data_IF_995991390772
#
_entry.id   IF_995991390772
#
_cell.length_a   1.000
_cell.length_b   1.000
_cell.length_c   1.000
_cell.angle_alpha   90.00
_cell.angle_beta   90.00
_cell.angle_gamma   90.00
#
_symmetry.space_group_name_H-M   'P 1'
#
loop_
_entity.id
_entity.type
_entity.pdbx_description
1 polymer ?
#
# COMPACT_ATOMS: atom_id res chain seq x y z
N UNK A 1 -39.86 64.87 7.95
CA UNK A 1 -40.10 63.68 6.79
C UNK A 1 -38.95 62.98 7.14
N UNK A 2 -38.92 61.76 6.94
CA UNK A 2 -39.15 60.49 5.51
C UNK A 2 -38.06 60.25 5.26
N UNK A 3 -37.60 59.01 4.96
CA UNK A 3 -37.07 57.80 3.75
C UNK A 3 -35.61 57.56 3.98
N UNK A 4 -35.35 56.92 4.11
CA UNK A 4 -34.43 55.81 3.48
C UNK A 4 -34.18 55.63 2.00
N UNK A 5 -33.15 55.46 1.25
CA UNK A 5 -32.65 54.41 0.26
C UNK A 5 -31.64 54.44 -0.93
N UNK A 6 -30.17 54.06 -0.31
CA UNK A 6 -29.51 52.91 -1.15
C UNK A 6 -28.43 53.91 -2.85
N UNK A 7 -27.61 53.87 -2.55
CA UNK A 7 -26.77 53.42 -4.33
C UNK A 7 -25.36 54.23 -4.28
N UNK A 8 -23.78 53.36 -3.93
CA UNK A 8 -23.09 52.76 -4.42
C UNK A 8 -22.09 53.52 -5.72
N UNK A 9 -20.88 53.59 -5.84
CA UNK A 9 -19.99 52.91 -6.37
C UNK A 9 -18.79 53.38 -6.32
N UNK A 10 -17.87 52.78 -6.47
CA UNK A 10 -16.64 52.82 -6.15
C UNK A 10 -15.47 53.66 -6.70
N UNK A 11 -13.93 53.74 -5.56
CA UNK A 11 -12.86 53.66 -6.54
C UNK A 11 -11.66 53.03 -5.45
N UNK A 12 -11.39 51.60 -5.68
CA UNK A 12 -10.09 51.42 -5.57
C UNK A 12 -9.17 51.88 -4.57
N UNK A 13 -8.43 50.61 -4.02
CA UNK A 13 -7.31 50.43 -3.02
C UNK A 13 -6.42 49.49 -3.54
N UNK A 14 -5.43 49.32 -3.50
CA UNK A 14 -4.51 48.43 -4.52
C UNK A 14 -3.19 48.45 -3.83
N UNK A 15 -2.97 47.66 -3.29
CA UNK A 15 -1.05 46.90 -3.25
C UNK A 15 -1.08 46.98 -1.67
N UNK A 16 -0.62 45.89 -0.85
CA UNK A 16 -0.52 44.60 -1.12
C UNK A 16 -0.28 43.75 0.32
N UNK A 17 -0.86 42.81 0.43
CA UNK A 17 -0.81 41.80 1.64
C UNK A 17 -0.54 40.53 0.80
N UNK A 18 0.60 40.27 0.57
CA UNK A 18 1.81 38.79 0.17
C UNK A 18 0.72 37.69 1.44
N UNK A 19 -0.20 36.77 0.76
CA UNK A 19 -0.26 35.78 1.21
C UNK A 19 -0.13 34.77 0.71
N UNK A 20 0.64 34.18 1.82
CA UNK A 20 1.71 33.02 1.67
C UNK A 20 0.35 31.63 1.53
N UNK A 21 0.20 30.35 0.02
CA UNK A 21 -0.72 29.72 0.20
C UNK A 21 -0.08 28.39 1.04
N UNK A 22 -0.99 28.25 2.09
CA UNK A 22 -0.97 27.21 2.71
C UNK A 22 -1.22 25.60 2.71
N UNK A 23 0.06 24.87 2.18
CA UNK A 23 -0.78 23.81 2.41
C UNK A 23 -0.56 23.00 3.55
N UNK A 24 -1.98 22.49 3.61
CA UNK A 24 -2.41 21.56 4.97
C UNK A 24 -2.95 19.99 5.01
N UNK A 25 -3.10 19.78 3.44
CA UNK A 25 -3.57 17.93 3.22
C UNK A 25 -2.78 16.99 3.72
N UNK A 26 -1.39 17.36 3.39
CA UNK A 26 -0.42 16.36 3.84
C UNK A 26 0.02 15.79 5.54
N UNK A 27 -0.83 16.60 6.07
CA UNK A 27 -0.70 16.26 8.02
C UNK A 27 -2.39 15.80 8.29
N UNK A 28 -2.51 14.93 8.84
CA UNK A 28 -4.11 14.14 9.49
C UNK A 28 -3.45 14.21 11.23
N UNK A 29 -4.42 15.37 12.04
CA UNK A 29 -4.29 14.94 13.16
C UNK A 29 -4.81 13.90 13.54
N UNK A 30 -3.95 12.96 14.57
CA UNK A 30 -4.37 11.11 14.84
C UNK A 30 -3.95 11.62 16.47
N UNK A 31 -4.73 10.83 17.46
CA UNK A 31 -4.60 11.11 18.63
C UNK A 31 -4.01 9.76 19.20
N UNK A 32 -2.42 10.12 19.64
CA UNK A 32 -2.10 8.84 20.00
C UNK A 32 -2.09 9.16 21.57
N UNK A 33 -1.86 7.89 22.69
CA UNK A 33 -1.51 7.98 24.18
C UNK A 33 0.10 7.36 24.20
N UNK A 34 0.82 7.89 24.65
CA UNK A 34 1.83 7.27 25.27
C UNK A 34 1.74 6.22 26.47
N UNK A 35 2.76 4.85 26.34
CA UNK A 35 2.04 4.09 27.18
C UNK A 35 3.63 3.63 28.27
N UNK A 36 4.20 4.26 28.94
CA UNK A 36 5.16 4.20 29.75
C UNK A 36 4.93 2.12 30.20
N UNK A 37 4.03 1.51 30.13
CA UNK A 37 4.00 0.22 30.75
C UNK A 37 4.28 -0.75 29.50
N UNK A 38 4.47 -0.18 28.33
CA UNK A 38 5.03 -1.43 27.70
C UNK A 38 6.73 -1.45 27.54
N UNK A 39 7.37 -2.41 27.51
CA UNK A 39 8.74 -2.77 27.42
C UNK A 39 9.59 -3.25 26.08
N UNK A 40 10.44 -2.75 26.09
CA UNK A 40 11.35 -2.73 24.45
C UNK A 40 12.27 -3.97 25.02
N UNK A 41 12.25 -4.45 24.32
CA UNK A 41 13.58 -5.72 24.24
C UNK A 41 14.64 -5.81 22.96
N UNK A 42 15.44 -5.70 23.18
CA UNK A 42 16.30 -6.19 21.94
C UNK A 42 17.20 -7.38 22.34
N UNK A 43 17.69 -8.65 21.54
CA UNK A 43 18.29 -9.55 22.25
C UNK A 43 18.62 -9.48 23.69
N UNK A 44 17.11 -10.12 24.64
CA UNK A 44 16.34 -10.14 25.46
C UNK A 44 16.73 -9.08 26.92
N UNK A 45 17.29 -7.94 26.13
CA UNK A 45 17.72 -6.84 27.01
C UNK A 45 16.58 -5.86 27.10
N UNK A 46 16.43 -5.58 28.18
CA UNK A 46 15.36 -4.33 28.25
C UNK A 46 15.76 -3.02 27.96
N UNK A 47 15.29 -2.48 26.73
CA UNK A 47 15.69 -0.86 26.08
C UNK A 47 15.19 -0.10 26.52
N UNK A 48 16.31 1.11 26.71
CA UNK A 48 15.39 2.43 26.90
C UNK A 48 15.76 3.52 25.89
N UNK A 49 14.84 3.56 25.29
CA UNK A 49 14.49 4.17 23.95
C UNK A 49 14.82 6.02 24.55
N UNK A 50 15.66 6.66 23.47
CA UNK A 50 15.67 8.21 23.80
C UNK A 50 15.50 8.81 22.64
N UNK A 51 15.25 10.06 22.65
CA UNK A 51 15.53 11.01 21.84
C UNK A 51 16.86 11.46 21.12
N UNK A 52 16.96 12.02 20.56
CA UNK A 52 18.54 12.73 19.82
C UNK A 52 18.53 13.84 20.82
N UNK A 53 17.75 14.59 21.72
CA UNK A 53 18.93 15.10 22.54
C UNK A 53 18.86 14.10 24.59
N UNK A 54 18.28 12.57 24.65
CA UNK A 54 18.89 12.03 25.43
C UNK A 54 17.51 11.88 26.43
N UNK A 55 16.37 12.46 26.04
CA UNK A 55 15.33 12.20 26.56
C UNK A 55 14.59 11.19 26.54
N UNK A 56 14.30 10.49 27.53
CA UNK A 56 13.28 9.13 27.44
C UNK A 56 12.19 9.54 26.41
N UNK A 57 11.89 8.18 25.55
CA UNK A 57 10.60 8.40 24.90
C UNK A 57 10.00 7.03 24.73
N UNK A 58 8.64 7.17 24.80
CA UNK A 58 7.88 6.07 25.13
C UNK A 58 7.05 5.59 23.93
N UNK A 59 6.53 4.54 23.69
CA UNK A 59 5.67 3.55 22.71
C UNK A 59 4.02 4.50 23.10
N UNK A 60 3.65 4.69 21.98
CA UNK A 60 2.63 5.40 21.44
C UNK A 60 1.63 4.41 20.54
N UNK A 61 0.49 4.70 21.66
CA UNK A 61 -0.40 3.56 21.19
C UNK A 61 -2.07 4.61 20.10
N UNK A 62 -1.57 4.03 19.26
CA UNK A 62 -2.70 4.46 18.17
C UNK A 62 -3.33 3.83 17.59
N UNK A 63 -4.52 3.86 17.58
CA UNK A 63 -5.60 3.20 17.07
C UNK A 63 -5.57 1.36 17.81
N UNK A 64 -5.03 1.22 18.93
CA UNK A 64 -4.51 0.11 19.09
C UNK A 64 -3.29 -0.87 19.19
N UNK A 65 -2.16 -0.12 17.71
CA UNK A 65 -1.31 -0.49 16.91
C UNK A 65 -0.51 0.28 18.16
N UNK A 66 0.92 -0.32 18.62
CA UNK A 66 2.29 0.30 19.03
C UNK A 66 3.24 0.89 18.20
N UNK A 67 3.15 2.23 18.04
CA UNK A 67 4.23 2.48 17.39
C UNK A 67 5.90 3.15 18.34
N UNK A 68 7.17 3.04 17.62
CA UNK A 68 8.26 3.26 18.00
C UNK A 68 8.78 4.15 17.80
N UNK A 69 9.09 5.32 18.78
CA UNK A 69 10.08 6.49 17.71
C UNK A 69 11.58 5.77 16.92
N UNK A 70 11.59 6.12 15.53
CA UNK A 70 11.98 5.39 14.69
C UNK A 70 13.77 5.58 14.69
N UNK A 71 14.05 6.71 15.30
CA UNK A 71 15.23 7.02 15.72
C UNK A 71 16.06 6.84 17.23
N UNK A 72 15.44 6.14 18.18
CA UNK A 72 15.79 5.49 19.17
C UNK A 72 15.86 3.69 18.64
N UNK A 73 14.80 3.26 17.57
CA UNK A 73 14.87 2.16 17.14
C UNK A 73 16.46 1.92 16.25
N UNK A 74 16.61 3.17 15.48
CA UNK A 74 17.83 3.04 14.29
C UNK A 74 19.06 3.09 15.75
N UNK A 75 19.15 3.94 16.52
CA UNK A 75 20.26 3.85 17.46
C UNK A 75 20.44 2.87 18.25
N UNK A 76 19.57 2.25 18.17
CA UNK A 76 19.59 0.51 19.09
C UNK A 76 20.35 -0.37 18.18
N UNK A 77 19.63 0.02 16.55
CA UNK A 77 20.49 -0.93 15.96
C UNK A 77 21.91 -0.62 15.27
N UNK A 78 22.21 0.33 15.63
CA UNK A 78 23.53 0.97 14.80
C UNK A 78 23.32 1.41 13.35
N UNK A 79 22.23 1.77 13.02
CA UNK A 79 21.55 2.61 12.00
C UNK A 79 21.77 4.22 12.00
N UNK A 80 22.13 4.75 10.86
CA UNK A 80 22.33 6.13 10.84
C UNK A 80 20.94 6.63 10.11
N UNK A 81 20.60 7.90 11.26
CA UNK A 81 18.90 7.93 10.40
C UNK A 81 19.42 9.72 10.09
N UNK A 82 18.80 10.04 9.15
CA UNK A 82 18.84 11.28 8.37
C UNK A 82 17.28 11.69 7.74
N UNK A 83 17.01 13.06 8.64
CA UNK A 83 15.84 13.34 7.74
C UNK A 83 16.36 14.44 6.44
N UNK A 84 15.58 14.24 5.21
CA UNK A 84 15.55 15.13 4.52
C UNK A 84 14.29 16.47 4.32
N UNK A 85 14.59 17.23 4.39
CA UNK A 85 13.07 18.41 4.46
C UNK A 85 12.89 18.44 3.22
N UNK A 86 13.26 18.54 2.53
CA UNK A 86 12.30 18.88 0.64
C UNK A 86 11.55 17.74 0.14
N UNK A 87 12.20 16.54 0.62
CA UNK A 87 11.38 15.17 0.02
C UNK A 87 10.73 14.76 0.95
N UNK A 88 10.58 15.66 2.05
CA UNK A 88 9.86 14.74 3.49
C UNK A 88 10.26 13.38 3.44
N UNK A 89 11.72 13.03 3.47
CA UNK A 89 12.42 11.24 2.94
C UNK A 89 12.86 11.15 4.54
N UNK A 90 12.86 10.21 5.47
CA UNK A 90 13.67 9.61 6.35
C UNK A 90 14.54 8.58 5.61
N UNK A 91 15.72 8.75 5.68
CA UNK A 91 16.66 7.41 5.58
C UNK A 91 17.24 7.04 6.09
N UNK A 92 17.31 5.73 6.25
CA UNK A 92 18.19 4.44 7.28
C UNK A 92 18.98 4.16 6.78
N UNK A 93 20.24 4.30 6.92
CA UNK A 93 21.15 3.26 6.47
C UNK A 93 21.83 2.74 7.80
N UNK A 94 22.07 1.23 7.34
CA UNK A 94 22.51 0.16 8.43
C UNK A 94 24.45 0.21 8.05
N UNK A 95 24.94 0.31 9.23
CA UNK A 95 26.65 0.49 8.81
C UNK A 95 27.11 -1.07 8.59
N UNK A 96 26.86 -0.67 7.14
CA UNK A 96 27.91 -2.44 6.73
C UNK A 96 28.40 -2.01 5.20
N UNK A 97 28.58 -0.46 4.57
CA UNK A 97 29.32 -0.24 3.34
C UNK A 97 29.69 1.14 4.39
N UNK A 98 31.03 1.22 4.05
CA UNK A 98 31.99 2.47 3.95
C UNK A 98 31.50 3.28 2.88
N UNK A 99 31.59 4.88 3.53
CA UNK A 99 31.31 6.07 2.49
C UNK A 99 32.66 5.84 1.15
N UNK A 100 31.90 6.02 -0.15
CA UNK A 100 32.24 6.59 -0.80
C UNK A 100 31.19 7.56 -1.59
N UNK A 101 30.97 9.08 -1.51
CA UNK A 101 30.21 10.13 -1.84
C UNK A 101 31.23 10.72 -3.24
N UNK A 102 30.84 10.25 -4.66
CA UNK A 102 30.53 11.40 -5.48
C UNK A 102 30.31 10.89 -7.00
N UNK A 103 29.01 11.27 -7.59
CA UNK A 103 28.97 12.88 -8.20
C UNK A 103 27.87 12.91 -8.77
N UNK A 104 27.17 13.91 -8.83
CA UNK A 104 26.27 14.87 -9.60
C UNK A 104 25.07 14.05 -10.35
N UNK A 105 23.92 14.72 -10.06
CA UNK A 105 22.75 14.76 -11.24
C UNK A 105 22.55 16.19 -11.03
N UNK A 106 22.56 16.89 -12.15
CA UNK A 106 22.16 18.59 -11.94
C UNK A 106 20.20 18.52 -11.81
N UNK A 107 20.45 20.21 -10.72
CA UNK A 107 18.79 20.14 -10.29
C UNK A 107 18.44 21.36 -11.69
N UNK A 108 17.50 21.61 -12.73
CA UNK A 108 17.19 22.77 -13.15
C UNK A 108 15.39 22.09 -13.91
N UNK A 109 14.70 22.85 -12.83
CA UNK A 109 13.68 23.40 -14.02
C UNK A 109 11.98 23.78 -13.01
N UNK A 110 11.40 24.94 -13.29
CA UNK A 110 10.68 25.44 -12.10
C UNK A 110 9.39 25.67 -11.63
N UNK A 111 9.38 26.28 -10.54
CA UNK A 111 8.04 26.32 -10.22
C UNK A 111 6.67 27.18 -10.39
N UNK A 112 5.52 27.15 -10.72
CA UNK A 112 4.82 28.03 -10.11
C UNK A 112 2.98 27.78 -10.70
N UNK A 113 2.32 27.80 -9.93
CA UNK A 113 0.69 28.74 -10.32
C UNK A 113 -0.18 27.14 -10.07
N UNK A 114 -0.80 26.83 -8.94
CA UNK A 114 -1.57 27.74 -7.98
C UNK A 114 -2.56 28.49 -8.85
N UNK A 115 -4.05 28.20 -8.44
CA UNK A 115 -5.20 28.76 -7.64
C UNK A 115 -5.99 27.84 -7.72
N UNK A 116 -6.68 27.48 -6.75
CA UNK A 116 -7.84 28.07 -6.39
C UNK A 116 -9.27 28.40 -6.99
N UNK A 117 -10.61 28.26 -6.33
CA UNK A 117 -11.38 28.30 -5.30
C UNK A 117 -12.67 27.89 -4.76
N UNK A 118 -13.55 27.34 -4.00
CA UNK A 118 -14.51 27.75 -3.32
C UNK A 118 -15.51 27.69 -3.43
N UNK A 119 -17.15 27.48 -2.97
CA UNK A 119 -17.33 27.24 -1.60
C UNK A 119 -18.88 26.73 -1.35
N UNK A 120 -19.18 26.06 -0.34
CA UNK A 120 -20.03 26.14 -0.14
C UNK A 120 -22.19 25.85 -0.75
N UNK A 121 -22.66 25.02 0.33
CA UNK A 121 -22.92 25.28 1.76
C UNK A 121 -24.57 24.83 1.14
N UNK A 122 -25.02 24.20 2.91
CA UNK A 122 -25.99 23.80 3.66
C UNK A 122 -26.98 22.40 2.64
N UNK A 123 -27.56 21.64 3.38
CA UNK A 123 -28.01 21.54 5.40
C UNK A 123 -29.05 20.14 5.18
N UNK A 124 -28.89 19.16 6.10
CA UNK A 124 -29.56 18.22 6.37
C UNK A 124 -30.85 18.18 5.84
N UNK A 125 -31.45 16.77 5.60
CA UNK A 125 -32.68 16.10 6.26
C UNK A 125 -33.00 14.61 5.60
N UNK A 126 -33.39 14.20 6.42
CA UNK A 126 -33.68 12.43 6.65
C UNK A 126 -34.96 12.38 6.10
N UNK A 127 -34.89 11.14 4.78
CA UNK A 127 -35.85 10.30 4.59
C UNK A 127 -36.05 9.09 3.43
N UNK A 128 -35.57 7.78 3.84
CA UNK A 128 -36.32 6.53 3.43
C UNK A 128 -36.29 6.55 2.30
N UNK A 129 -35.69 5.22 1.81
CA UNK A 129 -36.05 4.51 0.65
C UNK A 129 -37.13 4.76 -0.63
N UNK A 130 -35.97 4.24 -1.76
CA UNK A 130 -36.23 2.71 -1.99
C UNK A 130 -35.19 2.58 -3.44
N UNK A 131 -34.89 1.22 -3.16
CA UNK A 131 -34.73 0.11 -4.24
C UNK A 131 -34.04 0.85 -5.49
N UNK A 132 -32.70 0.20 -5.88
CA UNK A 132 -32.36 -1.09 -6.68
C UNK A 132 -31.27 -1.64 -6.62
N UNK A 133 -31.50 -3.05 -6.32
CA UNK A 133 -30.41 -4.43 -6.31
C UNK A 133 -29.97 -4.24 -7.20
N UNK A 134 -29.16 -4.24 -7.90
CA UNK A 134 -28.64 -5.17 -9.55
C UNK A 134 -27.76 -5.95 -8.74
N UNK A 135 -27.89 -7.44 -8.09
CA UNK A 135 -27.54 -8.34 -8.82
C UNK A 135 -26.84 -8.87 -10.24
N UNK A 136 -25.87 -8.41 -10.57
CA UNK A 136 -25.04 -9.40 -11.20
C UNK A 136 -24.66 -10.50 -11.11
N UNK A 137 -24.95 -11.88 -11.57
CA UNK A 137 -25.00 -13.19 -11.02
C UNK A 137 -23.50 -12.75 -11.91
N UNK A 138 -22.35 -13.25 -10.93
CA UNK A 138 -20.97 -13.81 -11.12
C UNK A 138 -21.75 -15.36 -10.99
N UNK A 139 -21.24 -16.19 -11.72
CA UNK A 139 -21.61 -18.22 -11.61
C UNK A 139 -20.75 -18.17 -10.70
N UNK A 140 -21.22 -18.91 -9.21
CA UNK A 140 -20.97 -19.55 -8.26
C UNK A 140 -19.90 -20.68 -8.55
N UNK A 141 -18.92 -20.54 -8.31
CA UNK A 141 -17.66 -21.23 -8.21
C UNK A 141 -17.96 -21.58 -6.60
N UNK A 142 -17.77 -22.99 -6.38
CA UNK A 142 -18.46 -23.83 -5.33
C UNK A 142 -17.04 -24.33 -4.23
N UNK A 143 -16.91 -22.31 -3.46
CA UNK A 143 -15.71 -22.02 -2.83
C UNK A 143 -16.36 -20.81 -2.51
N UNK A 144 -16.48 -19.95 -1.45
CA UNK A 144 -17.25 -18.51 -1.25
C UNK A 144 -15.87 -17.78 -0.80
N UNK A 145 -14.08 -18.48 -0.66
CA UNK A 145 -13.76 -17.47 -0.01
C UNK A 145 -13.51 -17.02 0.82
N UNK A 146 -14.15 -17.53 1.81
CA UNK A 146 -13.90 -17.22 2.99
C UNK A 146 -13.08 -18.09 4.13
N UNK A 147 -12.33 -17.91 5.19
CA UNK A 147 -11.43 -18.31 5.92
C UNK A 147 -12.15 -20.04 6.13
N UNK A 148 -13.25 -20.29 6.22
CA UNK A 148 -13.81 -21.54 6.73
C UNK A 148 -13.75 -22.16 5.55
N UNK A 149 -14.21 -21.75 4.06
CA UNK A 149 -14.48 -22.33 3.32
C UNK A 149 -13.36 -21.64 2.27
N UNK A 150 -12.26 -21.74 1.88
CA UNK A 150 -11.11 -21.41 1.11
C UNK A 150 -10.88 -22.01 -0.32
N UNK A 151 -10.29 -21.09 -1.33
CA UNK A 151 -10.54 -21.33 -2.97
C UNK A 151 -9.67 -22.76 -2.74
N UNK A 152 -9.79 -23.32 -3.90
CA UNK A 152 -9.28 -24.49 -4.20
C UNK A 152 -8.17 -23.80 -4.47
N UNK A 153 -7.04 -24.82 -5.02
CA UNK A 153 -5.80 -24.54 -6.29
C UNK A 153 -6.58 -25.24 -7.68
N UNK A 154 -6.24 -24.05 -8.35
CA UNK A 154 -6.84 -24.32 -10.04
C UNK A 154 -8.24 -22.77 -9.98
N UNK A 155 -8.80 -22.68 -9.12
CA UNK A 155 -10.10 -22.10 -9.38
C UNK A 155 -9.85 -21.30 -9.22
N UNK A 156 -10.52 -19.95 -9.69
CA UNK A 156 -10.44 -18.63 -10.16
C UNK A 156 -11.01 -18.05 -8.95
N UNK A 157 -10.79 -17.02 -8.78
CA UNK A 157 -11.48 -15.92 -7.72
C UNK A 157 -11.82 -14.72 -8.18
N UNK A 158 -12.83 -14.20 -8.77
CA UNK A 158 -12.72 -12.31 -9.27
C UNK A 158 -13.59 -11.43 -8.36
N UNK A 159 -13.09 -10.34 -8.20
CA UNK A 159 -13.38 -9.25 -7.67
C UNK A 159 -13.39 -7.94 -8.65
N UNK A 160 -14.41 -6.98 -8.09
CA UNK A 160 -13.97 -5.70 -8.46
C UNK A 160 -13.48 -4.68 -7.14
N UNK A 161 -12.26 -4.13 -7.54
CA UNK A 161 -11.98 -2.93 -6.18
C UNK A 161 -11.65 -1.75 -7.42
N UNK A 162 -12.25 -0.84 -6.33
CA UNK A 162 -11.99 0.39 -6.77
C UNK A 162 -10.96 1.42 -5.40
N UNK A 163 -9.74 1.62 -6.26
CA UNK A 163 -8.68 2.41 -5.02
C UNK A 163 -8.51 3.92 -5.59
N UNK A 164 -8.31 4.81 -4.46
CA UNK A 164 -7.96 6.13 -4.82
C UNK A 164 -8.14 6.99 -3.45
N UNK A 165 -7.19 8.29 -4.21
CA UNK A 165 -7.07 9.62 -3.03
C UNK A 165 -7.68 10.71 -4.22
N UNK A 166 -8.91 11.59 -3.05
CA UNK A 166 -9.43 12.85 -3.64
C UNK A 166 -10.15 11.96 -4.68
N UNK A 167 -9.69 12.72 -6.13
CA UNK A 167 -10.54 12.90 -7.35
C UNK A 167 -9.96 11.46 -8.14
N UNK A 168 -8.97 11.14 -7.35
CA UNK A 168 -8.59 10.08 -8.43
C UNK A 168 -8.88 8.26 -8.50
N UNK A 169 -9.28 8.11 -8.87
CA UNK A 169 -9.90 6.68 -8.75
C UNK A 169 -9.51 5.72 -9.92
N UNK A 170 -9.08 4.69 -9.43
CA UNK A 170 -8.73 3.62 -10.01
C UNK A 170 -9.79 2.48 -9.75
N UNK A 171 -9.85 1.80 -10.96
CA UNK A 171 -11.23 0.87 -11.04
C UNK A 171 -10.64 -0.32 -11.91
N UNK A 172 -10.53 -1.59 -11.11
CA UNK A 172 -10.50 -2.94 -12.04
C UNK A 172 -11.55 -4.14 -11.44
N UNK A 173 -11.61 -5.09 -12.79
CA UNK A 173 -11.70 -6.37 -12.25
C UNK A 173 -10.68 -7.13 -12.37
N UNK A 174 -10.51 -7.82 -10.93
CA UNK A 174 -9.35 -8.67 -10.56
C UNK A 174 -9.76 -10.61 -10.85
N UNK A 175 -9.16 -11.12 -11.38
CA UNK A 175 -9.34 -12.71 -11.42
C UNK A 175 -7.89 -13.05 -11.12
N UNK A 176 -7.98 -13.81 -10.19
CA UNK A 176 -6.37 -14.08 -8.99
C UNK A 176 -6.95 -15.98 -9.64
N UNK A 177 -6.16 -16.56 -9.39
CA UNK A 177 -5.78 -18.65 -9.48
C UNK A 177 -4.69 -18.72 -9.18
N UNK A 178 -4.86 -19.53 -7.85
CA UNK A 178 -3.33 -19.60 -7.47
C UNK A 178 -2.95 -21.78 -8.37
N UNK A 179 -2.17 -21.17 -9.05
CA UNK A 179 -2.27 -22.48 -10.56
C UNK A 179 -1.30 -23.67 -9.38
N UNK A 180 -0.26 -23.76 -9.02
CA UNK A 180 0.38 -24.24 -8.11
C UNK A 180 0.84 -24.03 -6.77
N UNK A 181 1.49 -24.37 -6.22
CA UNK A 181 2.48 -24.56 -4.86
C UNK A 181 3.41 -25.62 -4.40
N UNK A 182 4.43 -25.06 -5.22
CA UNK A 182 5.54 -26.38 -4.51
C UNK A 182 6.43 -25.61 -3.29
N UNK A 183 6.81 -26.85 -2.65
CA UNK A 183 8.08 -26.51 -1.06
C UNK A 183 9.18 -25.97 -2.00
N UNK A 184 9.70 -25.17 -1.71
CA UNK A 184 11.01 -24.95 -2.02
C UNK A 184 12.35 -24.90 -0.44
N UNK A 185 13.35 -25.25 -0.48
CA UNK A 185 14.13 -25.18 0.63
C UNK A 185 15.17 -23.94 0.88
N UNK A 186 15.54 -23.75 1.87
CA UNK A 186 16.36 -22.24 1.95
C UNK A 186 17.65 -21.96 0.62
N UNK A 187 18.23 -23.32 0.41
CA UNK A 187 18.80 -23.34 -0.30
C UNK A 187 18.47 -23.14 -1.94
N UNK A 188 17.37 -23.03 -2.32
CA UNK A 188 16.52 -23.04 -3.54
C UNK A 188 16.14 -21.33 -3.77
N UNK A 189 16.32 -21.14 -2.35
CA UNK A 189 15.78 -19.00 -2.03
C UNK A 189 17.42 -18.43 -2.44
N UNK A 190 18.74 -19.06 -1.72
CA UNK A 190 19.94 -18.44 -1.82
C UNK A 190 20.03 -18.45 -3.85
N UNK A 191 20.24 -19.59 -3.84
CA UNK A 191 20.18 -19.88 -5.68
C UNK A 191 19.63 -18.83 -6.24
N UNK A 192 18.62 -18.95 -5.96
CA UNK A 192 16.99 -17.52 -6.82
C UNK A 192 18.28 -16.06 -6.37
N UNK A 193 18.91 -15.80 -5.76
CA UNK A 193 19.60 -14.90 -5.67
C UNK A 193 19.70 -13.94 -3.96
N UNK A 194 18.88 -14.47 -3.19
CA UNK A 194 18.48 -14.05 -2.00
C UNK A 194 19.83 -14.00 -1.10
N UNK A 195 19.42 -13.97 0.26
CA UNK A 195 20.18 -13.97 1.55
C UNK A 195 19.58 -15.35 1.83
N UNK A 196 20.05 -16.23 2.21
CA UNK A 196 19.60 -17.58 2.59
C UNK A 196 18.75 -17.33 3.87
N UNK A 197 17.86 -17.74 4.05
CA UNK A 197 17.13 -17.51 5.33
C UNK A 197 17.71 -18.46 6.54
N UNK A 198 18.12 -18.10 8.14
CA UNK A 198 18.13 -18.67 8.77
C UNK A 198 17.19 -20.08 9.20
N UNK A 199 17.73 -20.64 9.86
CA UNK A 199 16.41 -21.44 10.30
C UNK A 199 15.30 -21.56 11.17
N UNK A 200 14.18 -21.21 10.89
CA UNK A 200 13.02 -21.57 11.54
C UNK A 200 12.77 -22.77 11.98
N UNK A 201 12.10 -22.80 13.11
CA UNK A 201 11.76 -23.99 14.14
C UNK A 201 10.10 -23.90 13.27
N UNK A 202 9.20 -23.22 12.92
CA UNK A 202 8.39 -23.03 12.66
C UNK A 202 8.09 -22.71 11.16
N UNK A 203 8.65 -22.40 10.24
CA UNK A 203 8.25 -21.36 9.03
C UNK A 203 9.35 -22.28 7.82
N UNK A 204 8.56 -22.91 6.93
CA UNK A 204 8.91 -23.62 5.81
C UNK A 204 8.67 -22.62 4.47
N UNK A 205 9.05 -22.86 3.01
CA UNK A 205 9.02 -21.83 2.20
C UNK A 205 8.30 -22.61 1.53
N UNK A 206 7.51 -21.72 0.30
CA UNK A 206 7.03 -22.27 -0.61
C UNK A 206 6.87 -21.20 -1.79
N UNK A 207 7.32 -22.11 -3.43
CA UNK A 207 6.51 -21.29 -4.42
C UNK A 207 5.46 -21.60 -4.90
N UNK A 208 4.87 -20.52 -4.89
CA UNK A 208 3.61 -20.10 -5.62
C UNK A 208 3.41 -19.54 -7.34
N UNK A 209 3.06 -20.62 -8.35
CA UNK A 209 2.52 -20.35 -9.39
C UNK A 209 1.11 -19.37 -9.18
N UNK A 210 1.04 -17.94 -9.59
CA UNK A 210 -0.27 -17.59 -9.71
C UNK A 210 -0.66 -16.61 -10.87
N UNK A 211 -1.86 -17.03 -11.48
CA UNK A 211 -2.52 -16.28 -12.61
C UNK A 211 -2.68 -14.98 -11.79
N UNK A 212 -2.63 -13.78 -12.94
CA UNK A 212 -3.85 -12.73 -12.45
C UNK A 212 -3.98 -12.38 -13.72
N UNK A 213 -5.84 -12.17 -14.03
CA UNK A 213 -6.16 -11.73 -15.40
C UNK A 213 -7.06 -10.10 -14.39
N UNK A 214 -6.35 -8.96 -14.94
CA UNK A 214 -6.86 -7.66 -14.89
C UNK A 214 -7.48 -7.38 -15.77
N UNK A 215 -9.10 -6.96 -15.65
CA UNK A 215 -9.98 -6.34 -17.07
C UNK A 215 -10.88 -5.34 -16.07
N UNK A 216 -11.23 -4.44 -17.28
CA UNK A 216 -11.96 -3.12 -16.96
C UNK A 216 -11.13 -2.35 -16.23
N UNK A 217 -9.78 -2.06 -15.98
CA UNK A 217 -8.80 -1.18 -15.64
C UNK A 217 -9.19 0.22 -16.51
N UNK A 218 -10.13 1.19 -15.33
CA UNK A 218 -10.25 2.38 -15.90
C UNK A 218 -9.74 3.22 -14.76
N UNK A 219 -9.26 4.23 -14.91
CA UNK A 219 -9.07 5.62 -14.05
C UNK A 219 -9.36 6.93 -14.25
N UNK A 220 -10.05 7.39 -13.42
CA UNK A 220 -10.27 8.92 -13.41
C UNK A 220 -9.47 9.90 -12.19
N UNK A 221 -9.20 10.56 -12.65
CA UNK A 221 -8.40 11.53 -12.16
C UNK A 221 -7.81 12.77 -12.75
N UNK A 222 -7.11 13.77 -12.20
CA UNK A 222 -6.68 15.10 -12.60
C UNK A 222 -5.18 14.62 -12.65
N UNK A 223 -4.76 13.43 -12.82
CA UNK A 223 -3.36 13.29 -13.37
C UNK A 223 -2.88 12.07 -14.24
N UNK A 224 -2.41 12.82 -15.09
CA UNK A 224 -2.46 11.76 -16.49
C UNK A 224 -1.68 10.33 -16.25
N UNK A 225 -1.08 10.13 -15.22
CA UNK A 225 0.18 8.70 -14.96
C UNK A 225 -0.28 7.45 -14.13
N UNK A 226 -1.49 6.90 -14.17
CA UNK A 226 -2.33 5.70 -13.48
C UNK A 226 -1.51 5.03 -14.62
N UNK A 227 -0.39 4.00 -14.44
CA UNK A 227 0.23 2.93 -14.72
C UNK A 227 -0.82 1.72 -14.61
N UNK A 228 -0.56 0.69 -15.67
CA UNK A 228 -1.63 -0.50 -15.86
C UNK A 228 -0.83 -0.97 -15.01
N UNK A 229 0.47 -1.54 -14.82
CA UNK A 229 1.13 -2.24 -14.05
C UNK A 229 0.53 -1.69 -12.40
N UNK A 230 0.17 -0.73 -12.15
CA UNK A 230 -0.23 -0.22 -10.87
C UNK A 230 -1.76 -1.05 -10.13
N UNK A 231 -2.10 -1.55 -11.19
CA UNK A 231 -3.33 -2.91 -10.70
C UNK A 231 -3.09 -4.34 -10.73
N UNK A 232 -2.31 -4.24 -9.42
CA UNK A 232 -2.12 -5.56 -9.25
C UNK A 232 -2.78 -5.65 -7.90
N UNK A 233 -2.85 -7.22 -8.02
CA UNK A 233 -3.91 -7.85 -6.92
C UNK A 233 -2.89 -7.67 -5.58
N UNK A 234 -3.43 -7.25 -4.55
CA UNK A 234 -2.46 -7.32 -3.02
C UNK A 234 -2.50 -9.01 -2.71
N UNK A 235 -1.73 -9.71 -2.56
CA UNK A 235 -1.02 -10.36 -1.97
C UNK A 235 -0.21 -10.54 -0.87
N UNK A 236 -0.68 -10.69 0.25
CA UNK A 236 0.09 -10.20 1.43
C UNK A 236 0.23 -10.90 2.89
N UNK A 237 -1.02 -12.16 3.17
CA UNK A 237 -0.53 -12.95 4.45
C UNK A 237 -0.84 -14.18 3.77
N UNK A 238 0.01 -14.88 4.77
CA UNK A 238 0.14 -16.26 5.29
C UNK A 238 -0.59 -16.95 6.77
N UNK A 239 -1.81 -17.41 6.23
CA UNK A 239 -2.65 -17.88 7.65
C UNK A 239 -2.93 -19.48 7.91
N UNK A 240 -2.63 -19.49 8.94
CA UNK A 240 -3.71 -20.84 9.66
C UNK A 240 -4.64 -20.75 10.34
N UNK A 241 -5.20 -22.51 9.68
CA UNK A 241 -6.67 -22.74 9.92
C UNK A 241 -6.75 -22.52 11.47
N UNK A 242 -5.24 -22.33 12.18
CA UNK A 242 -5.30 -21.79 13.94
C UNK A 242 -5.70 -20.63 13.99
N UNK A 243 -5.53 -20.01 13.22
CA UNK A 243 -5.71 -18.05 13.54
C UNK A 243 -4.55 -17.60 13.10
N UNK A 244 -3.32 -18.36 13.49
CA UNK A 244 -1.99 -17.93 13.05
C UNK A 244 -1.74 -16.91 11.53
N UNK A 245 -0.82 -15.72 11.83
CA UNK A 245 -0.42 -15.08 10.76
C UNK A 245 0.70 -14.48 10.60
N UNK A 246 1.47 -14.74 9.48
CA UNK A 246 2.45 -13.79 8.71
C UNK A 246 2.08 -13.34 7.57
N UNK A 247 2.91 -12.16 7.73
CA UNK A 247 3.25 -11.25 6.42
C UNK A 247 4.55 -11.74 5.72
N UNK A 248 4.31 -12.30 4.18
CA UNK A 248 5.38 -13.29 3.51
C UNK A 248 4.84 -13.73 2.07
N UNK A 249 5.25 -12.50 1.44
CA UNK A 249 5.24 -12.66 0.16
C UNK A 249 6.70 -12.04 -0.46
N UNK A 250 7.11 -12.76 -1.59
CA UNK A 250 7.81 -11.91 -2.24
C UNK A 250 7.84 -12.34 -3.88
N UNK A 251 7.22 -11.21 -4.71
CA UNK A 251 6.46 -11.41 -5.53
C UNK A 251 7.70 -11.11 -6.91
N UNK A 252 9.20 -10.05 -6.38
CA UNK A 252 10.09 -9.37 -7.26
C UNK A 252 11.55 -10.00 -6.93
N UNK A 253 12.56 -9.55 -7.73
CA UNK A 253 13.72 -9.85 -7.58
C UNK A 253 14.20 -11.31 -8.17
N UNK A 254 13.55 -11.95 -8.72
CA UNK A 254 13.95 -13.25 -9.30
C UNK A 254 13.56 -13.40 -10.52
N UNK A 255 13.87 -14.44 -11.39
CA UNK A 255 13.49 -14.74 -12.05
C UNK A 255 12.38 -15.21 -12.51
N UNK A 256 11.45 -15.38 -13.36
CA UNK A 256 10.16 -15.45 -13.39
C UNK A 256 9.06 -15.25 -12.25
N UNK A 257 9.37 -14.17 -11.14
CA UNK A 257 8.16 -13.54 -10.02
C UNK A 257 7.40 -13.06 -10.94
N UNK A 258 6.04 -13.21 -10.01
CA UNK A 258 4.92 -12.33 -10.76
C UNK A 258 5.49 -10.93 -11.11
N UNK A 259 5.85 -10.15 -10.13
CA UNK A 259 6.16 -8.97 -10.58
C UNK A 259 6.80 -8.12 -12.11
N UNK A 260 7.88 -9.37 -12.21
CA UNK A 260 8.30 -9.31 -13.80
C UNK A 260 7.16 -9.33 -14.44
N UNK A 261 5.66 -10.37 -14.58
CA UNK A 261 5.33 -10.99 -15.75
C UNK A 261 4.59 -9.93 -15.90
N UNK A 262 4.43 -9.28 -14.31
CA UNK A 262 3.17 -7.68 -15.02
C UNK A 262 3.75 -6.75 -15.77
N UNK A 263 4.90 -6.44 -15.65
CA UNK A 263 5.73 -5.20 -16.58
C UNK A 263 5.46 -5.92 -17.65
N UNK A 264 6.17 -7.05 -18.08
CA UNK A 264 5.95 -7.50 -19.22
C UNK A 264 4.52 -7.62 -20.28
N UNK A 265 3.64 -7.51 -19.07
CA UNK A 265 2.47 -7.77 -19.89
C UNK A 265 1.83 -6.37 -19.74
N UNK A 266 2.27 -5.50 -19.08
CA UNK A 266 1.83 -4.09 -19.15
C UNK A 266 2.83 -3.26 -20.09
N UNK A 267 3.42 -3.38 -20.55
CA UNK A 267 4.65 -2.66 -21.68
C UNK A 267 3.76 -2.60 -23.22
N UNK A 268 4.22 -1.75 -24.03
CA UNK A 268 3.85 -1.33 -24.99
C UNK A 268 4.56 -2.41 -25.47
N UNK A 269 4.53 -2.20 -27.15
CA UNK A 269 5.54 -2.71 -28.33
C UNK A 269 6.70 -2.02 -28.21
N UNK A 270 6.50 -0.55 -27.99
CA UNK A 270 7.45 0.31 -27.45
C UNK A 270 8.80 -0.20 -26.58
N UNK A 271 8.16 -1.04 -25.51
CA UNK A 271 8.66 -1.44 -24.43
C UNK A 271 8.48 -0.23 -23.26
N UNK A 272 7.25 0.98 -23.77
CA UNK A 272 7.00 1.79 -22.58
C UNK A 272 5.95 1.31 -22.09
N UNK A 273 5.75 1.56 -20.64
CA UNK A 273 4.56 1.66 -19.71
C UNK A 273 3.07 2.13 -20.01
N UNK A 274 2.79 0.92 -20.12
CA UNK A 274 1.08 1.41 -20.76
C UNK A 274 0.70 2.58 -19.09
N UNK A 275 -0.16 3.72 -19.78
CA UNK A 275 -0.75 4.22 -19.05
C UNK A 275 -2.13 4.11 -18.67
N UNK A 276 -3.33 4.17 -17.80
CA UNK A 276 -4.36 4.20 -18.29
C UNK A 276 -5.00 5.48 -18.23
N UNK A 277 -5.62 6.11 -19.22
CA UNK A 277 -6.43 7.69 -19.26
C UNK A 277 -7.54 7.70 -18.86
N UNK A 278 -7.87 8.53 -18.30
CA UNK A 278 -9.63 8.81 -18.38
C UNK A 278 -10.19 8.46 -19.69
N UNK A 279 -11.79 7.76 -19.68
CA UNK A 279 -12.62 7.34 -20.61
C UNK A 279 -11.91 6.07 -21.40
N UNK A 280 -10.90 5.56 -20.82
CA UNK A 280 -10.37 4.05 -21.67
C UNK A 280 -10.50 3.21 -20.60
N UNK A 281 -10.61 1.77 -20.92
CA UNK A 281 -10.03 0.85 -20.23
C UNK A 281 -9.37 -0.08 -21.34
N UNK A 282 -8.19 -0.79 -19.86
CA UNK A 282 -7.11 -1.89 -20.28
C UNK A 282 -7.57 -3.24 -19.67
N UNK A 283 -6.95 -3.62 -19.85
CA UNK A 283 -7.05 -5.09 -19.34
C UNK A 283 -5.23 -6.11 -19.33
N UNK A 284 -4.99 -6.58 -18.49
CA UNK A 284 -3.96 -7.55 -18.86
C UNK A 284 -4.05 -9.00 -17.80
N UNK A 285 -3.17 -9.81 -18.86
CA UNK A 285 -2.73 -11.32 -17.91
C UNK A 285 -1.58 -11.77 -17.69
N UNK A 286 -1.66 -11.78 -16.64
CA UNK A 286 -0.13 -12.30 -16.09
C UNK A 286 0.07 -13.65 -15.31
N UNK A 287 1.03 -14.15 -15.36
CA UNK A 287 1.26 -15.73 -14.93
C UNK A 287 2.80 -15.71 -14.20
N UNK A 288 2.78 -15.49 -12.95
CA UNK A 288 4.60 -15.77 -12.47
C UNK A 288 4.14 -16.62 -10.88
N UNK A 289 5.50 -16.23 -10.38
CA UNK A 289 5.94 -16.67 -8.92
C UNK A 289 5.72 -16.23 -8.19
N UNK A 290 5.74 -16.71 -6.39
CA UNK A 290 5.48 -15.77 -5.19
C UNK A 290 6.63 -16.61 -4.34
N UNK A 291 7.21 -16.35 -3.65
CA UNK A 291 8.09 -16.66 -2.65
C UNK A 291 7.20 -16.77 -1.34
N UNK A 292 6.79 -17.52 -0.33
CA UNK A 292 6.10 -17.47 0.75
C UNK A 292 6.66 -17.94 1.96
N UNK A 293 6.75 -17.46 2.87
CA UNK A 293 6.90 -18.13 3.98
C UNK A 293 5.36 -19.18 4.50
N UNK A 294 5.55 -20.92 4.90
CA UNK A 294 4.40 -21.20 5.31
C UNK A 294 4.27 -22.17 6.87
N UNK A 295 3.90 -22.22 7.53
CA UNK A 295 3.84 -22.77 8.76
C UNK A 295 4.15 -24.04 8.67
N UNK A 296 5.04 -24.91 9.38
CA UNK A 296 5.33 -25.96 9.63
C UNK A 296 3.52 -26.83 9.98
N UNK A 297 3.67 -28.13 9.23
CA UNK A 297 2.93 -28.67 9.99
C UNK A 297 1.16 -28.04 10.32
N UNK A 298 0.71 -26.95 9.67
CA UNK A 298 -0.14 -26.70 9.55
C UNK A 298 -1.16 -26.42 7.88
N UNK A 299 -2.04 -26.33 8.28
CA UNK A 299 -3.54 -25.90 6.96
C UNK A 299 -3.06 -24.25 6.92
N UNK A 300 -1.94 -23.72 5.69
CA UNK A 300 -1.55 -22.71 5.30
C UNK A 300 -2.89 -22.13 3.98
N UNK A 301 -3.27 -20.69 4.41
CA UNK A 301 -4.07 -20.62 3.32
C UNK A 301 -3.26 -18.66 3.05
N UNK A 302 -3.60 -18.32 1.98
CA UNK A 302 -3.21 -17.57 1.40
C UNK A 302 -3.96 -16.77 1.04
N UNK A 303 -3.84 -15.52 1.59
CA UNK A 303 -4.75 -14.32 1.81
C UNK A 303 -4.35 -13.13 0.45
N UNK A 304 -5.44 -12.78 0.08
CA UNK A 304 -5.34 -11.48 -0.71
C UNK A 304 -6.52 -10.55 -0.17
N UNK A 305 -6.26 -9.14 -0.41
CA UNK A 305 -6.47 -8.39 0.36
C UNK A 305 -7.05 -7.16 -0.66
N UNK A 306 -7.90 -6.75 -0.08
CA UNK A 306 -8.31 -5.19 -0.99
C UNK A 306 -8.53 -3.93 -0.43
N UNK A 307 -6.92 -3.59 -0.77
CA UNK A 307 -6.59 -2.35 -0.46
C UNK A 307 -6.20 -2.08 0.71
N UNK A 308 -5.99 -0.90 1.62
CA UNK A 308 -5.43 -0.76 2.93
C UNK A 308 -5.96 -0.88 3.94
N UNK A 309 -7.20 -1.22 3.67
CA UNK A 309 -8.41 -2.05 5.04
C UNK A 309 -7.53 -3.27 5.08
N UNK A 310 -7.82 -3.70 6.57
CA UNK A 310 -7.12 -4.67 7.62
C UNK A 310 -7.65 -6.12 7.36
N UNK A 311 -8.91 -5.97 6.40
CA UNK A 311 -10.03 -7.15 6.45
C UNK A 311 -9.12 -7.89 4.87
N UNK A 312 -8.77 -9.55 5.08
CA UNK A 312 -8.69 -10.20 4.17
C UNK A 312 -9.57 -10.49 3.04
N UNK A 313 -9.95 -10.50 1.62
CA UNK A 313 -10.76 -10.34 0.87
C UNK A 313 -10.98 -11.58 0.71
N UNK A 314 -10.19 -12.56 0.40
CA UNK A 314 -10.57 -14.07 0.35
C UNK A 314 -9.30 -14.43 0.69
N UNK A 315 -9.34 -16.09 0.97
CA UNK A 315 -8.53 -16.81 1.00
C UNK A 315 -8.14 -18.18 0.20
N UNK A 316 -6.92 -18.95 -0.38
CA UNK A 316 -6.29 -19.35 -1.25
C UNK A 316 -6.22 -20.81 -0.03
N UNK A 317 -6.52 -22.26 -0.48
CA UNK A 317 -5.83 -23.10 0.00
C UNK A 317 -4.69 -23.50 -0.73
N UNK A 318 -3.55 -23.40 0.12
CA UNK A 318 -2.39 -24.35 -0.48
C UNK A 318 -1.54 -25.71 -0.22
N UNK A 319 -2.35 -26.01 1.41
CA UNK A 319 -1.44 -27.39 1.88
C UNK A 319 -2.62 -27.55 2.76
#
# INVERSE_FOLDING_TARGET
MRKSIKAIVSLVLIFALSTSLSASSLIRDITGKENKGITVKYNNQVQNLKDGNGNPVYPVIINGSTYLPVRAIADMLGADITWEGNTKTIYITGNGAKKDVDGAVPTDLPSTGNSSSSNANKQETSKSQNNTSSSNQFTATSNTGTFEDPINLGTAYSYNYNTGYGNNIANADYTVTIKNVEPITRDDIQDLGFVRPDENAIIDYAMITIKVDVTNATYQGDEDYYFLSMYEPRIFNIKTTEGNGMVSDMDFGFNGCLSNAIDKATRSSENKMMVVHENESKSYSAEGNVIVGVYKNSKNLLSIKNGEDYDDLAYFKLY
#
